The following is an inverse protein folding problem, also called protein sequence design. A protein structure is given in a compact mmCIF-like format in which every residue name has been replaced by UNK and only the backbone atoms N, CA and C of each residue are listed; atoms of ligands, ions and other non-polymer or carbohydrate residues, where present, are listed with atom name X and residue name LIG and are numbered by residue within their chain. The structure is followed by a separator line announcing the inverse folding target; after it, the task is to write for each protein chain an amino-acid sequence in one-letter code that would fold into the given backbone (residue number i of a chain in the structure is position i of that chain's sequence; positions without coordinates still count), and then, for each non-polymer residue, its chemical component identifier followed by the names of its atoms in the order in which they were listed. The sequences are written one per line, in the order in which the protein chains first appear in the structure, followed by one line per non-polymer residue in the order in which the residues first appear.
data_IF_894978393546
#
_entry.id   IF_894978393546
#
_cell.length_a   1.000
_cell.length_b   1.000
_cell.length_c   1.000
_cell.angle_alpha   90.00
_cell.angle_beta   90.00
_cell.angle_gamma   90.00
#
_symmetry.space_group_name_H-M   'P 1'
#
loop_
_entity.id
_entity.type
_entity.pdbx_description
1 polymer ?
#
# COMPACT_ATOMS: atom_id res chain seq x y z
N UNK A 1 40.72 -15.89 -20.76
CA UNK A 1 40.04 -16.70 -20.32
C UNK A 1 38.62 -16.03 -19.75
N UNK A 2 37.36 -16.08 -20.12
CA UNK A 2 36.41 -15.04 -19.09
C UNK A 2 35.42 -15.88 -18.35
N UNK A 3 36.11 -16.24 -17.04
CA UNK A 3 35.32 -17.69 -16.47
C UNK A 3 33.88 -17.15 -16.41
N UNK A 4 32.90 -17.65 -16.93
CA UNK A 4 31.61 -17.67 -16.90
C UNK A 4 30.87 -17.63 -15.42
N UNK A 5 31.02 -16.84 -14.89
CA UNK A 5 30.71 -16.91 -13.54
C UNK A 5 29.07 -17.30 -13.83
N UNK A 6 29.01 -18.63 -12.77
CA UNK A 6 26.82 -18.90 -13.08
C UNK A 6 26.04 -17.87 -12.02
N UNK A 7 25.52 -17.22 -12.76
CA UNK A 7 24.35 -16.72 -11.53
C UNK A 7 24.34 -17.39 -10.49
N UNK A 8 24.66 -16.33 -8.87
CA UNK A 8 24.13 -17.46 -7.66
C UNK A 8 22.74 -17.36 -7.27
N UNK A 9 22.40 -18.95 -7.40
CA UNK A 9 20.95 -19.36 -7.16
C UNK A 9 20.01 -18.64 -5.88
N UNK A 10 19.31 -17.39 -6.23
CA UNK A 10 18.57 -16.75 -5.57
C UNK A 10 17.84 -17.48 -4.21
N UNK A 11 17.71 -16.89 -3.12
CA UNK A 11 17.12 -18.00 -1.85
C UNK A 11 15.66 -17.77 -2.21
N UNK A 12 15.37 -19.09 -2.28
CA UNK A 12 13.64 -19.17 -2.64
C UNK A 12 12.72 -18.32 -1.56
N UNK A 13 13.08 -17.79 -0.40
CA UNK A 13 12.54 -17.15 0.65
C UNK A 13 12.45 -15.37 -0.25
N UNK A 14 13.78 -14.92 -0.56
CA UNK A 14 13.71 -13.42 -1.60
C UNK A 14 13.01 -13.45 -2.57
N UNK A 15 12.93 -15.16 -3.29
CA UNK A 15 11.97 -15.18 -4.78
C UNK A 15 10.36 -14.87 -4.21
N UNK A 16 9.88 -15.10 -3.26
CA UNK A 16 8.52 -15.38 -2.97
C UNK A 16 8.07 -14.51 -2.13
N UNK A 17 9.27 -13.66 -1.49
CA UNK A 17 8.43 -12.46 -0.78
C UNK A 17 8.51 -11.20 -1.96
N UNK A 18 9.59 -11.26 -3.11
CA UNK A 18 9.45 -10.75 -4.29
C UNK A 18 8.53 -10.33 -5.07
N UNK A 19 8.02 -11.38 -5.24
CA UNK A 19 6.47 -12.03 -6.24
C UNK A 19 5.16 -11.62 -5.47
N UNK A 20 5.08 -11.36 -3.94
CA UNK A 20 4.25 -11.22 -3.25
C UNK A 20 4.18 -10.05 -3.27
N UNK A 21 5.03 -8.68 -2.79
CA UNK A 21 5.22 -7.46 -2.84
C UNK A 21 4.52 -6.77 -4.03
N UNK A 22 5.24 -7.71 -5.31
CA UNK A 22 4.72 -7.28 -6.68
C UNK A 22 3.48 -7.45 -6.69
N UNK A 23 2.81 -8.19 -6.42
CA UNK A 23 1.00 -8.57 -6.41
C UNK A 23 0.57 -7.82 -5.54
N UNK A 24 1.21 -7.41 -4.35
CA UNK A 24 0.52 -6.26 -3.40
C UNK A 24 0.51 -4.77 -3.73
N UNK A 25 1.61 -4.48 -4.47
CA UNK A 25 1.67 -3.38 -5.65
C UNK A 25 0.94 -3.15 -6.16
N UNK A 26 0.66 -4.13 -7.44
CA UNK A 26 -0.24 -4.22 -8.01
C UNK A 26 -1.88 -3.67 -7.54
N UNK A 27 -1.96 -4.36 -6.89
CA UNK A 27 -3.51 -4.66 -6.66
C UNK A 27 -3.54 -3.06 -5.62
N UNK A 28 -2.88 -2.38 -4.65
CA UNK A 28 -2.84 -1.50 -4.00
C UNK A 28 -2.74 0.15 -5.19
N UNK A 29 -1.71 -0.34 -6.30
CA UNK A 29 -1.95 0.84 -7.31
C UNK A 29 -3.48 0.49 -8.19
N UNK A 30 -4.03 -0.46 -8.29
CA UNK A 30 -5.64 -0.53 -8.55
C UNK A 30 -6.40 0.04 -7.68
N UNK A 31 -6.50 -0.06 -6.53
CA UNK A 31 -6.88 0.41 -5.43
C UNK A 31 -7.57 1.82 -5.49
N UNK A 32 -6.42 3.07 -6.08
CA UNK A 32 -6.01 4.23 -6.17
C UNK A 32 -6.89 4.82 -6.83
N UNK A 33 -7.51 4.04 -7.79
CA UNK A 33 -8.86 4.54 -8.69
C UNK A 33 -9.62 4.92 -7.92
N UNK A 34 -10.89 3.70 -7.38
CA UNK A 34 -11.71 4.14 -6.53
C UNK A 34 -11.74 5.00 -6.05
N UNK A 35 -10.33 4.86 -5.00
CA UNK A 35 -10.01 5.96 -3.96
C UNK A 35 -10.14 7.35 -4.40
N UNK A 36 -9.65 7.90 -5.80
CA UNK A 36 -9.31 8.74 -6.76
C UNK A 36 -11.38 9.30 -6.46
N UNK A 37 -11.86 8.62 -7.18
CA UNK A 37 -13.19 8.57 -7.31
C UNK A 37 -14.33 8.93 -5.65
N UNK A 38 -13.61 8.22 -4.74
CA UNK A 38 -13.96 8.44 -3.18
C UNK A 38 -13.66 10.05 -2.94
N UNK A 39 -12.46 10.34 -3.41
CA UNK A 39 -11.90 11.99 -3.17
C UNK A 39 -12.94 12.59 -3.78
N UNK A 40 -12.91 12.51 -5.00
CA UNK A 40 -13.72 13.41 -5.88
C UNK A 40 -15.05 13.59 -5.25
N UNK A 41 -15.94 12.71 -5.01
CA UNK A 41 -17.32 12.54 -3.87
C UNK A 41 -17.30 13.42 -2.43
N UNK A 42 -16.44 13.90 -2.16
CA UNK A 42 -15.95 14.09 -0.76
C UNK A 42 -16.79 15.75 -0.53
N UNK A 43 -17.07 16.28 -1.83
CA UNK A 43 -17.85 17.38 -1.35
C UNK A 43 -19.57 17.21 -1.09
N UNK A 44 -19.95 16.17 -1.25
CA UNK A 44 -21.08 15.60 -1.28
C UNK A 44 -21.17 15.19 0.71
N UNK A 45 -20.55 14.63 0.87
CA UNK A 45 -20.08 14.71 2.26
C UNK A 45 -20.87 15.58 3.38
N UNK A 46 -20.55 16.99 2.94
CA UNK A 46 -20.73 17.95 3.23
C UNK A 46 -22.58 19.08 2.73
N UNK A 47 -23.14 18.16 2.27
CA UNK A 47 -24.36 18.31 1.77
C UNK A 47 -25.32 18.63 2.67
N UNK A 48 -25.29 18.09 3.95
CA UNK A 48 -25.92 18.33 5.46
C UNK A 48 -25.39 19.10 6.33
N UNK A 49 -23.78 19.95 5.84
CA UNK A 49 -23.83 20.87 6.61
C UNK A 49 -22.02 20.49 7.02
N UNK A 50 -21.64 21.33 7.59
CA UNK A 50 -20.04 20.97 8.35
C UNK A 50 -19.96 20.74 9.69
N UNK A 51 -19.93 18.74 9.86
CA UNK A 51 -20.60 18.29 11.33
C UNK A 51 -18.64 17.47 11.39
N UNK A 52 -18.94 17.09 12.47
CA UNK A 52 -17.41 16.91 12.86
C UNK A 52 -17.29 15.41 12.05
N UNK A 53 -18.06 14.50 12.00
CA UNK A 53 -18.46 13.38 11.13
C UNK A 53 -18.44 13.36 9.29
N UNK A 54 -18.62 14.46 8.87
CA UNK A 54 -18.21 15.04 7.18
C UNK A 54 -16.86 15.40 7.52
N UNK A 55 -16.15 15.70 8.32
CA UNK A 55 -14.73 15.82 8.52
C UNK A 55 -14.10 14.87 8.66
N UNK A 56 -14.51 13.80 9.85
CA UNK A 56 -13.58 12.69 9.97
C UNK A 56 -13.95 11.63 8.60
N UNK A 57 -14.84 11.40 8.43
CA UNK A 57 -14.92 10.38 6.67
C UNK A 57 -14.20 11.00 5.71
N UNK A 58 -14.15 12.84 5.25
CA UNK A 58 -13.30 13.23 4.45
C UNK A 58 -11.49 12.50 4.55
N UNK A 59 -11.32 12.93 5.51
CA UNK A 59 -9.86 12.34 6.16
C UNK A 59 -9.63 11.37 6.07
N UNK A 60 -10.25 10.16 6.54
CA UNK A 60 -10.21 8.81 6.53
C UNK A 60 -10.31 8.67 4.79
N UNK A 61 -10.86 9.21 3.69
CA UNK A 61 -10.93 8.94 2.28
C UNK A 61 -9.67 10.04 1.91
N UNK A 62 -9.18 10.43 2.26
CA UNK A 62 -8.17 11.57 1.84
C UNK A 62 -6.68 10.74 2.03
N UNK A 63 -6.27 10.01 3.11
CA UNK A 63 -5.09 9.63 3.90
C UNK A 63 -5.16 8.53 3.26
N UNK A 64 -5.79 7.76 2.92
CA UNK A 64 -6.00 6.77 2.22
C UNK A 64 -4.92 6.36 1.00
N UNK A 65 -4.62 7.22 -0.36
CA UNK A 65 -3.94 7.22 -1.51
C UNK A 65 -2.00 7.61 -0.60
N UNK A 66 -2.19 8.54 0.34
CA UNK A 66 -0.85 8.85 0.98
C UNK A 66 -0.18 7.23 1.83
N UNK A 67 -1.74 6.58 2.73
CA UNK A 67 -1.26 5.96 3.09
C UNK A 67 -0.75 4.33 2.53
N UNK A 68 -1.35 4.51 1.03
CA UNK A 68 -0.63 3.26 0.10
C UNK A 68 0.49 3.62 -0.49
N UNK A 69 1.02 4.86 -1.04
CA UNK A 69 2.26 5.42 -1.68
C UNK A 69 3.21 4.87 -0.81
N UNK A 70 3.09 5.35 0.74
CA UNK A 70 4.17 5.32 1.96
C UNK A 70 4.10 3.57 1.99
N UNK A 71 3.08 3.08 2.07
CA UNK A 71 2.91 1.64 2.50
C UNK A 71 3.98 1.17 1.20
N UNK A 72 3.63 1.09 0.40
CA UNK A 72 4.13 0.87 -1.38
C UNK A 72 6.41 1.39 -0.99
N UNK A 73 6.30 2.29 -0.81
CA UNK A 73 7.60 2.45 -0.53
C UNK A 73 8.43 2.18 0.58
N UNK A 74 7.66 1.88 1.43
CA UNK A 74 8.61 1.08 2.85
C UNK A 74 8.44 -0.26 2.67
N UNK A 75 7.67 -0.83 2.19
CA UNK A 75 7.79 -1.77 2.04
C UNK A 75 9.19 -2.64 0.65
N UNK A 76 9.32 -2.10 0.21
CA UNK A 76 10.21 -2.12 -1.02
C UNK A 76 11.51 -2.08 -0.05
N UNK A 77 11.68 -0.60 0.72
CA UNK A 77 13.00 -0.80 1.33
C UNK A 77 13.35 -1.53 1.77
N UNK A 78 12.25 -2.13 2.87
CA UNK A 78 12.41 -2.72 3.93
C UNK A 78 12.70 -4.61 2.81
N UNK A 79 12.55 -4.87 2.01
CA UNK A 79 12.93 -5.89 1.43
C UNK A 79 14.47 -5.52 0.66
N UNK A 80 15.07 -4.67 0.34
CA UNK A 80 16.02 -4.32 0.00
C UNK A 80 16.78 -4.35 1.28
N UNK A 81 16.45 -4.23 2.52
CA UNK A 81 17.35 -4.57 3.31
C UNK A 81 17.48 -5.91 4.36
N UNK A 82 16.26 -6.39 3.17
CA UNK A 82 16.59 -8.04 3.92
C UNK A 82 15.96 -8.52 4.69
N UNK A 83 14.38 -7.38 5.59
CA UNK A 83 13.97 -7.44 6.68
C UNK A 83 12.60 -8.26 5.77
N UNK A 84 12.76 -9.35 5.29
CA UNK A 84 11.39 -9.51 4.51
C UNK A 84 9.98 -9.87 5.42
N UNK A 85 10.15 -10.40 7.07
CA UNK A 85 9.17 -9.97 7.34
C UNK A 85 8.41 -8.67 7.77
N UNK A 86 9.23 -7.82 8.22
CA UNK A 86 9.25 -6.17 7.91
C UNK A 86 8.37 -6.18 7.33
N UNK A 87 9.11 -5.83 5.78
CA UNK A 87 8.03 -6.21 4.21
C UNK A 87 6.92 -6.36 4.71
N UNK A 88 6.53 -7.35 4.41
CA UNK A 88 5.28 -8.08 4.66
C UNK A 88 4.39 -7.07 5.08
N UNK A 89 4.56 -7.30 6.52
CA UNK A 89 4.17 -6.71 7.32
C UNK A 89 3.71 -4.97 7.06
N UNK A 90 4.58 -4.51 6.84
CA UNK A 90 4.78 -3.28 6.48
C UNK A 90 3.28 -3.05 5.24
N UNK A 91 3.71 -4.44 4.26
CA UNK A 91 2.71 -3.94 3.33
C UNK A 91 0.74 -3.98 3.23
N UNK A 92 0.75 -4.47 4.50
CA UNK A 92 -0.71 -4.74 5.19
C UNK A 92 -1.02 -4.16 5.45
N UNK A 93 -0.12 -2.50 5.53
CA UNK A 93 -0.55 -1.54 6.30
C UNK A 93 -2.47 -0.82 5.89
N UNK A 94 -2.37 -0.82 4.41
CA UNK A 94 -3.22 -0.20 3.21
C UNK A 94 -4.54 -1.03 4.07
N UNK A 95 -4.42 -2.29 4.18
CA UNK A 95 -5.65 -2.89 4.72
C UNK A 95 -6.20 -3.06 5.94
N UNK A 96 -5.28 -2.54 6.89
CA UNK A 96 -5.99 -2.12 8.30
C UNK A 96 -6.59 -0.59 7.51
N UNK A 97 -6.08 0.36 6.78
CA UNK A 97 -6.39 1.72 6.86
C UNK A 97 -7.86 1.33 6.41
N UNK A 98 -8.83 0.58 5.55
CA UNK A 98 -9.45 0.19 4.87
C UNK A 98 -10.38 -0.31 6.27
N UNK A 99 -9.92 -1.53 6.47
CA UNK A 99 -10.50 -1.87 8.07
C UNK A 99 -11.02 -0.84 8.82
N UNK A 100 -10.42 0.29 9.19
CA UNK A 100 -10.38 1.55 9.69
C UNK A 100 -11.65 2.28 9.07
N UNK A 101 -11.94 2.44 8.25
CA UNK A 101 -12.60 2.96 6.92
C UNK A 101 -14.21 2.57 7.60
N UNK A 102 -14.46 1.54 7.95
CA UNK A 102 -15.75 0.71 8.65
C UNK A 102 -16.11 1.14 9.88
N UNK A 103 -14.97 1.07 10.36
CA UNK A 103 -15.36 1.18 12.26
C UNK A 103 -15.46 2.96 12.74
#
# INVERSE_FOLDING_TARGET
MQELSLPTPVSPRKRRTKIYLIVMTVLYLLSLAPAALAVMMTPFAFDQGSTPEAWALVTKILVYPLVVIVTIAGAWIFYKLSLFWVAIAWSLLPIVNILLLFI
#
